data_IF_257447706655
#
_entry.id   IF_257447706655
#
_cell.length_a   1.000
_cell.length_b   1.000
_cell.length_c   1.000
_cell.angle_alpha   90.00
_cell.angle_beta   90.00
_cell.angle_gamma   90.00
#
_symmetry.space_group_name_H-M   'P 1'
#
loop_
_entity.id
_entity.type
_entity.pdbx_description
1 polymer ?
#
# COMPACT_ATOMS: atom_id res chain seq x y z
N UNK A 1 96.62 -1.93 1.88
CA UNK A 1 95.47 -3.00 2.06
C UNK A 1 94.59 -2.12 3.05
N UNK A 2 93.72 -2.27 3.02
CA UNK A 2 91.97 -1.84 4.02
C UNK A 2 91.90 -0.86 3.53
N UNK A 3 90.17 -0.47 3.63
CA UNK A 3 89.23 -1.37 3.04
C UNK A 3 88.56 -0.38 1.86
N UNK A 4 87.78 -1.23 0.85
CA UNK A 4 86.89 -0.88 0.32
C UNK A 4 85.63 -2.06 -0.20
N UNK A 5 85.53 -2.89 0.56
CA UNK A 5 84.40 -3.81 0.64
C UNK A 5 84.03 -4.20 2.24
N UNK A 6 83.20 -3.40 2.61
CA UNK A 6 81.78 -3.78 3.59
C UNK A 6 80.32 -3.59 3.15
N UNK A 7 80.32 -4.71 2.27
CA UNK A 7 79.36 -5.27 2.13
C UNK A 7 78.24 -5.55 3.16
N UNK A 8 77.41 -5.16 4.04
CA UNK A 8 76.81 -5.70 4.76
C UNK A 8 75.75 -6.77 4.73
N UNK A 9 76.26 -8.21 5.55
CA UNK A 9 75.86 -9.49 4.84
C UNK A 9 74.19 -9.93 5.32
N UNK A 10 73.51 -9.35 5.40
CA UNK A 10 72.14 -9.13 5.87
C UNK A 10 71.79 -9.27 4.29
N UNK A 11 71.99 -8.93 3.03
CA UNK A 11 71.16 -8.62 1.92
C UNK A 11 71.50 -9.99 1.12
N UNK A 12 70.66 -10.58 0.75
CA UNK A 12 70.30 -11.74 -0.05
C UNK A 12 71.10 -11.78 -1.57
N UNK A 13 72.27 -12.36 -1.68
CA UNK A 13 73.13 -12.20 -2.97
C UNK A 13 72.13 -11.90 -4.41
N UNK A 14 71.37 -12.24 -4.26
CA UNK A 14 69.93 -12.19 -5.38
C UNK A 14 69.62 -11.00 -5.56
N UNK A 15 69.57 -10.04 -4.31
CA UNK A 15 69.29 -8.40 -4.67
C UNK A 15 70.37 -7.86 -4.95
N UNK A 16 72.11 -8.28 -4.16
CA UNK A 16 72.89 -7.62 -4.68
C UNK A 16 72.71 -7.79 -6.29
N UNK A 17 72.95 -8.26 -7.18
CA UNK A 17 72.70 -9.34 -8.62
C UNK A 17 71.33 -8.01 -8.96
N UNK A 18 70.50 -8.30 -8.53
CA UNK A 18 69.09 -7.32 -8.98
C UNK A 18 69.59 -6.04 -9.47
N UNK A 19 70.32 -5.15 -8.24
CA UNK A 19 70.36 -4.04 -8.04
C UNK A 19 71.67 -3.91 -9.33
N UNK A 20 72.95 -4.71 -9.18
CA UNK A 20 73.81 -4.33 -10.47
C UNK A 20 73.24 -4.77 -11.85
N UNK A 21 72.33 -5.61 -12.03
CA UNK A 21 71.98 -5.70 -13.27
C UNK A 21 71.09 -4.24 -13.41
N UNK A 22 70.32 -3.93 -12.91
CA UNK A 22 69.09 -2.58 -13.24
C UNK A 22 69.84 -1.19 -13.19
N UNK A 23 70.96 -0.83 -11.86
CA UNK A 23 72.14 -0.08 -11.66
C UNK A 23 73.58 0.10 -12.26
N UNK A 24 74.10 -1.34 -13.04
CA UNK A 24 75.67 -1.29 -12.85
C UNK A 24 76.12 0.16 -14.22
N UNK A 25 77.18 0.17 -14.54
CA UNK A 25 77.70 1.05 -15.53
C UNK A 25 77.42 0.47 -16.66
N UNK A 26 77.28 1.96 -17.33
CA UNK A 26 76.10 2.00 -18.41
C UNK A 26 76.63 1.49 -20.30
N UNK A 27 77.87 0.80 -19.91
CA UNK A 27 78.34 0.75 -21.06
C UNK A 27 77.95 -1.02 -21.93
N UNK A 28 77.28 -1.90 -21.20
CA UNK A 28 77.11 -3.09 -22.93
C UNK A 28 75.57 -3.37 -22.52
N UNK A 29 74.74 -2.67 -22.80
CA UNK A 29 73.38 -2.86 -23.37
C UNK A 29 72.80 -2.30 -24.46
N UNK A 30 73.27 -1.73 -25.42
CA UNK A 30 72.90 -0.86 -26.51
C UNK A 30 71.87 -1.58 -27.54
N UNK A 31 71.31 -2.97 -27.71
CA UNK A 31 70.20 -3.57 -28.37
C UNK A 31 69.05 -4.45 -27.91
N UNK A 32 69.16 -4.45 -26.13
CA UNK A 32 68.48 -5.08 -25.54
C UNK A 32 67.24 -3.75 -25.02
N UNK A 33 68.04 -3.32 -24.41
CA UNK A 33 67.51 -1.72 -23.64
C UNK A 33 66.71 -0.76 -24.43
N UNK A 34 66.60 -0.65 -25.71
CA UNK A 34 65.43 0.08 -26.96
C UNK A 34 64.64 -0.74 -26.81
N UNK A 35 64.42 -1.62 -26.93
CA UNK A 35 63.04 -2.75 -26.60
C UNK A 35 62.06 -2.96 -25.72
N UNK A 36 62.84 -2.82 -24.19
CA UNK A 36 61.98 -3.10 -23.59
C UNK A 36 61.08 -1.58 -22.77
N UNK A 37 60.56 -0.63 -23.18
CA UNK A 37 60.06 0.03 -23.15
C UNK A 37 58.78 -0.28 -24.21
N UNK A 38 58.96 -0.91 -24.99
CA UNK A 38 57.53 -1.43 -25.84
C UNK A 38 57.06 -2.33 -25.03
N UNK A 39 57.77 -3.44 -24.93
CA UNK A 39 57.08 -5.02 -24.54
C UNK A 39 56.60 -4.29 -22.73
N UNK A 40 57.36 -3.77 -21.95
CA UNK A 40 56.71 -3.40 -20.74
C UNK A 40 55.38 -2.28 -21.24
N UNK A 41 55.23 -1.40 -22.02
CA UNK A 41 54.11 -0.93 -22.44
C UNK A 41 53.10 -2.34 -23.01
N UNK A 42 53.39 -2.91 -23.42
CA UNK A 42 52.36 -3.60 -23.99
C UNK A 42 51.93 -4.07 -22.83
N UNK A 43 52.57 -4.95 -22.24
CA UNK A 43 51.92 -5.88 -20.77
C UNK A 43 51.00 -5.21 -19.76
N UNK A 44 51.85 -3.41 -20.13
CA UNK A 44 50.95 -2.55 -19.00
C UNK A 44 49.55 -2.62 -19.29
N UNK A 45 49.43 -2.39 -20.60
CA UNK A 45 47.98 -2.04 -21.37
C UNK A 45 47.48 -3.63 -21.47
N UNK A 46 48.05 -4.70 -21.45
CA UNK A 46 47.10 -5.74 -21.12
C UNK A 46 46.69 -6.31 -20.00
N UNK A 47 47.21 -5.70 -18.69
CA UNK A 47 47.18 -5.89 -17.34
C UNK A 47 46.01 -4.82 -16.92
N UNK A 48 46.30 -4.03 -17.95
CA UNK A 48 45.29 -2.60 -17.60
C UNK A 48 43.91 -3.32 -18.12
N UNK A 49 43.73 -3.62 -19.19
CA UNK A 49 42.81 -4.12 -19.95
C UNK A 49 42.05 -5.23 -19.38
N UNK A 50 42.84 -6.06 -18.72
CA UNK A 50 42.62 -7.19 -17.92
C UNK A 50 41.65 -6.71 -16.95
N UNK A 51 42.21 -5.60 -16.09
CA UNK A 51 41.79 -5.26 -14.96
C UNK A 51 40.23 -4.50 -15.09
N UNK A 52 40.16 -3.61 -15.98
CA UNK A 52 39.09 -3.14 -16.77
C UNK A 52 37.77 -3.34 -17.21
N UNK A 53 38.08 -5.01 -17.67
CA UNK A 53 37.29 -5.89 -18.03
C UNK A 53 36.55 -6.85 -16.83
N UNK A 54 37.72 -7.02 -15.87
CA UNK A 54 37.27 -7.63 -15.07
C UNK A 54 36.14 -6.48 -13.86
N UNK A 55 36.46 -5.44 -13.89
CA UNK A 55 36.03 -4.28 -13.00
C UNK A 55 34.19 -4.39 -14.06
N UNK A 56 34.26 -4.09 -15.08
CA UNK A 56 33.42 -4.33 -15.93
C UNK A 56 32.58 -5.32 -16.10
N UNK A 57 32.85 -6.86 -15.66
CA UNK A 57 32.30 -7.74 -15.22
C UNK A 57 31.57 -7.44 -13.77
N UNK A 58 32.03 -7.23 -12.87
CA UNK A 58 32.05 -6.50 -11.15
C UNK A 58 30.50 -5.62 -11.44
N UNK A 59 30.83 -4.71 -12.12
CA UNK A 59 29.26 -3.68 -12.69
C UNK A 59 28.64 -4.34 -13.31
N UNK A 60 28.47 -5.37 -14.50
CA UNK A 60 27.83 -5.80 -15.04
C UNK A 60 26.59 -7.11 -13.71
N UNK A 61 27.49 -7.41 -13.02
CA UNK A 61 26.67 -8.60 -12.02
C UNK A 61 26.07 -7.94 -11.04
N UNK A 62 26.95 -6.57 -10.39
CA UNK A 62 25.86 -5.74 -9.76
C UNK A 62 24.83 -5.27 -9.74
N UNK A 63 24.29 -4.77 -11.49
CA UNK A 63 23.60 -4.37 -12.08
C UNK A 63 22.39 -5.26 -12.38
N UNK A 64 22.88 -6.44 -12.52
CA UNK A 64 22.05 -7.53 -13.04
C UNK A 64 21.15 -7.96 -11.44
N UNK A 65 22.11 -8.01 -10.25
CA UNK A 65 21.38 -8.54 -9.09
C UNK A 65 20.62 -7.38 -8.75
N UNK A 66 20.67 -6.21 -8.93
CA UNK A 66 20.20 -4.78 -9.13
C UNK A 66 18.71 -5.08 -10.11
N UNK A 67 18.50 -5.20 -10.80
CA UNK A 67 17.53 -5.43 -11.83
C UNK A 67 16.94 -6.74 -11.43
N UNK A 68 17.55 -7.76 -10.92
CA UNK A 68 16.79 -9.22 -10.11
C UNK A 68 15.83 -8.64 -9.10
N UNK A 69 16.67 -8.31 -8.35
CA UNK A 69 16.03 -7.36 -6.84
C UNK A 69 14.72 -6.53 -6.85
N UNK A 70 14.70 -5.66 -8.22
CA UNK A 70 13.77 -5.06 -8.21
C UNK A 70 12.63 -5.52 -8.99
N UNK A 71 12.69 -6.31 -9.81
CA UNK A 71 11.69 -7.51 -10.16
C UNK A 71 11.26 -8.03 -9.37
N UNK A 72 11.40 -8.66 -8.19
CA UNK A 72 11.17 -9.12 -7.05
C UNK A 72 10.34 -8.38 -6.39
N UNK A 73 10.74 -7.04 -5.90
CA UNK A 73 9.70 -6.09 -5.30
C UNK A 73 8.99 -5.61 -6.34
N UNK A 74 8.56 -5.01 -7.54
CA UNK A 74 7.90 -5.14 -8.47
C UNK A 74 6.64 -5.85 -8.46
N UNK A 75 6.85 -6.92 -8.33
CA UNK A 75 6.10 -8.31 -8.29
C UNK A 75 5.15 -8.11 -6.97
N UNK A 76 6.18 -8.14 -5.76
CA UNK A 76 5.47 -7.66 -4.64
C UNK A 76 4.72 -6.79 -4.57
N UNK A 77 5.11 -5.58 -4.89
CA UNK A 77 3.84 -4.48 -5.02
C UNK A 77 2.71 -4.86 -5.89
N UNK A 78 2.65 -5.24 -7.00
CA UNK A 78 1.62 -5.70 -7.83
C UNK A 78 0.89 -6.75 -7.21
N UNK A 79 1.22 -7.44 -6.63
CA UNK A 79 0.73 -8.17 -5.10
C UNK A 79 -0.34 -7.80 -4.99
N UNK A 80 0.42 -6.70 -3.98
CA UNK A 80 -0.24 -6.31 -2.76
C UNK A 80 -1.10 -5.23 -3.46
N UNK A 81 -1.10 -4.75 -4.84
CA UNK A 81 -2.31 -3.91 -4.85
C UNK A 81 -3.60 -4.40 -5.18
N UNK A 82 -3.21 -5.98 -5.92
CA UNK A 82 -4.33 -6.72 -6.04
C UNK A 82 -4.70 -7.44 -5.14
N UNK A 83 -4.31 -7.54 -4.21
CA UNK A 83 -5.05 -7.63 -2.56
C UNK A 83 -5.77 -6.19 -2.11
N UNK A 84 -5.61 -5.38 -2.25
CA UNK A 84 -6.28 -3.92 -1.95
C UNK A 84 -7.30 -3.36 -2.73
N UNK A 85 -7.01 -3.62 -3.82
CA UNK A 85 -8.15 -3.60 -4.98
C UNK A 85 -9.51 -4.71 -5.18
N UNK A 86 -9.07 -5.96 -4.61
CA UNK A 86 -9.78 -7.04 -4.28
C UNK A 86 -10.86 -6.62 -2.34
N UNK A 87 -9.83 -6.25 -1.59
CA UNK A 87 -10.79 -5.28 -0.62
C UNK A 87 -11.40 -4.34 -0.46
N UNK A 88 -11.08 -3.48 -1.54
CA UNK A 88 -11.88 -2.28 -1.69
C UNK A 88 -13.06 -2.51 -2.38
N UNK A 89 -13.19 -3.58 -3.97
CA UNK A 89 -14.44 -4.12 -4.32
C UNK A 89 -14.95 -4.92 -3.08
N UNK A 90 -14.99 -5.83 -2.35
CA UNK A 90 -15.72 -6.39 -1.12
C UNK A 90 -15.98 -5.25 -0.64
N UNK A 91 -15.32 -4.44 0.15
CA UNK A 91 -15.91 -3.36 0.37
C UNK A 91 -17.22 -2.43 0.11
N UNK A 92 -16.82 -2.34 -1.18
CA UNK A 92 -18.26 -1.67 -2.01
C UNK A 92 -19.01 -2.06 -2.32
N UNK A 93 -19.15 -3.57 -2.22
CA UNK A 93 -20.09 -4.52 -1.86
C UNK A 93 -20.88 -4.57 -1.07
N UNK A 94 -20.24 -5.02 0.10
CA UNK A 94 -20.79 -4.91 1.56
C UNK A 94 -21.72 -3.86 2.01
N UNK A 95 -21.12 -2.62 1.58
CA UNK A 95 -21.79 -1.07 1.60
C UNK A 95 -23.12 -0.94 0.60
N UNK A 96 -23.06 -1.37 -0.38
CA UNK A 96 -24.17 -1.92 -1.59
C UNK A 96 -24.97 -2.27 -0.83
N UNK A 97 -24.50 -3.50 -0.66
CA UNK A 97 -26.09 -4.34 0.28
C UNK A 97 -26.15 -3.82 1.93
N UNK A 98 -26.00 -3.15 2.22
CA UNK A 98 -25.99 -2.41 3.45
C UNK A 98 -26.81 -1.29 3.16
N UNK A 99 -26.89 -0.46 2.18
CA UNK A 99 -27.79 0.45 1.85
C UNK A 99 -29.04 0.12 1.21
N UNK A 100 -29.11 -1.29 0.83
CA UNK A 100 -30.08 -1.34 0.12
C UNK A 100 -30.97 -2.55 1.17
N UNK A 101 -30.18 -3.15 2.40
CA UNK A 101 -31.19 -3.23 3.48
C UNK A 101 -31.40 -2.17 4.35
N UNK A 102 -30.73 -0.68 4.82
CA UNK A 102 -30.82 0.06 5.25
C UNK A 102 -32.73 0.97 4.43
N UNK A 103 -32.42 0.72 3.01
CA UNK A 103 -33.42 1.16 1.87
C UNK A 103 -35.19 0.55 2.60
N UNK A 104 -34.52 -1.05 2.75
CA UNK A 104 -36.00 -1.86 2.66
C UNK A 104 -36.20 -1.49 4.35
N UNK A 105 -35.27 -1.28 5.08
CA UNK A 105 -35.86 -1.37 6.95
C UNK A 105 -36.38 0.94 6.33
N UNK A 106 -36.04 1.29 6.12
CA UNK A 106 -36.85 3.05 5.98
C UNK A 106 -38.23 3.14 5.61
N UNK A 107 -38.04 2.01 4.44
CA UNK A 107 -39.81 1.31 3.90
C UNK A 107 -40.75 0.95 4.80
N UNK A 108 -39.82 0.04 5.41
CA UNK A 108 -41.08 -0.71 6.57
C UNK A 108 -41.49 0.28 7.64
N UNK A 109 -40.47 1.53 8.37
CA UNK A 109 -40.67 2.13 9.16
C UNK A 109 -41.80 3.05 8.72
N UNK A 110 -41.64 3.46 7.22
CA UNK A 110 -42.54 4.50 6.91
C UNK A 110 -43.88 3.71 6.70
N UNK A 111 -43.89 2.45 6.10
CA UNK A 111 -45.25 2.07 6.29
C UNK A 111 -45.81 1.85 7.86
N UNK A 112 -45.05 1.43 8.84
CA UNK A 112 -45.54 1.66 10.30
C UNK A 112 -46.07 2.56 11.30
N UNK A 113 -45.36 3.78 10.58
CA UNK A 113 -45.39 5.10 10.75
C UNK A 113 -46.83 5.48 10.00
N UNK A 114 -47.17 5.27 8.99
CA UNK A 114 -48.49 5.25 8.28
C UNK A 114 -49.32 4.86 9.04
N UNK A 115 -49.45 3.51 9.80
CA UNK A 115 -50.49 2.79 9.91
C UNK A 115 -51.08 3.29 11.82
N UNK A 116 -49.73 3.63 12.32
CA UNK A 116 -49.88 4.40 13.17
C UNK A 116 -50.45 5.49 13.16
N UNK A 117 -50.19 6.76 12.20
CA UNK A 117 -50.85 7.64 12.11
C UNK A 117 -52.34 7.51 12.03
N UNK A 118 -52.66 6.81 10.84
CA UNK A 118 -53.69 6.45 10.76
C UNK A 118 -54.65 5.95 12.01
N UNK A 119 -54.20 5.24 12.85
CA UNK A 119 -55.19 4.74 14.12
C UNK A 119 -55.32 5.70 15.17
N UNK A 120 -54.08 6.61 14.75
CA UNK A 120 -54.05 7.98 15.79
C UNK A 120 -55.14 8.94 15.34
N UNK A 121 -55.29 8.96 14.14
CA UNK A 121 -56.42 9.72 13.42
C UNK A 121 -58.21 9.04 13.89
N UNK A 122 -58.31 7.91 13.69
CA UNK A 122 -59.81 7.09 13.78
C UNK A 122 -58.99 7.32 15.09
N UNK A 123 -58.41 7.12 16.82
CA UNK A 123 -58.98 7.33 17.89
C UNK A 123 -59.38 9.08 18.25
N UNK A 124 -58.80 9.53 17.48
CA UNK A 124 -58.71 11.11 17.45
C UNK A 124 -60.51 11.44 17.00
N UNK A 125 -61.10 10.65 15.87
CA UNK A 125 -62.07 11.07 15.76
C UNK A 125 -63.12 10.51 16.66
N UNK A 126 -62.98 9.39 16.83
CA UNK A 126 -63.76 8.93 17.95
C UNK A 126 -64.10 9.15 19.35
N UNK A 127 -62.93 9.84 19.64
CA UNK A 127 -62.87 10.56 20.98
C UNK A 127 -63.75 12.29 20.75
N UNK A 128 -63.46 12.74 19.35
CA UNK A 128 -64.20 14.19 19.25
C UNK A 128 -65.86 13.58 18.87
N UNK A 129 -66.17 12.82 18.44
CA UNK A 129 -67.16 12.09 18.27
C UNK A 129 -68.07 11.93 19.92
N UNK A 130 -67.39 11.24 20.64
CA UNK A 130 -67.88 10.77 22.03
C UNK A 130 -68.08 12.20 22.42
N UNK A 131 -67.48 13.32 22.28
CA UNK A 131 -67.25 14.48 23.06
C UNK A 131 -68.61 14.91 22.53
N UNK A 132 -68.84 15.33 21.24
CA UNK A 132 -69.73 15.85 20.59
C UNK A 132 -71.25 15.05 21.15
N UNK A 133 -70.89 13.60 21.69
CA UNK A 133 -72.23 12.63 21.46
C UNK A 133 -72.54 13.16 22.92
N UNK A 134 -71.54 13.38 24.10
CA UNK A 134 -72.12 13.55 25.40
C UNK A 134 -72.74 14.60 25.49
N UNK A 135 -72.20 16.09 24.77
CA UNK A 135 -73.03 17.20 25.00
C UNK A 135 -74.04 17.14 24.24
N UNK A 136 -74.36 17.08 23.46
CA UNK A 136 -75.86 16.08 22.64
C UNK A 136 -77.48 15.69 23.66
N UNK A 137 -76.61 14.02 24.41
CA UNK A 137 -76.97 13.70 25.64
C UNK A 137 -76.93 14.64 26.52
N UNK A 138 -76.12 15.46 27.12
CA UNK A 138 -76.81 16.54 28.19
C UNK A 138 -77.66 17.32 27.52
N UNK A 139 -77.85 18.13 26.68
CA UNK A 139 -78.87 19.12 26.33
C UNK A 139 -79.78 18.33 26.09
N UNK A 140 -80.43 17.53 25.62
CA UNK A 140 -81.65 16.62 25.45
C UNK A 140 -81.78 16.26 27.02
N UNK A 141 -81.23 15.74 27.62
CA UNK A 141 -81.43 15.82 29.21
C UNK A 141 -82.46 16.87 30.21
N UNK A 142 -81.41 17.64 29.65
CA UNK A 142 -82.16 19.18 30.09
C UNK A 142 -82.73 19.68 29.53
N UNK A 143 -83.13 19.68 28.24
CA UNK A 143 -85.00 19.79 28.33
C UNK A 143 -85.88 19.08 28.22
N UNK A 144 -86.02 17.49 28.38
CA UNK A 144 -86.34 16.02 28.78
C UNK A 144 -87.01 16.34 26.99
N UNK A 145 -85.89 16.29 26.22
CA UNK A 145 -85.95 15.59 24.82
C UNK A 145 -85.79 14.38 24.40
N UNK A 146 -86.07 13.51 23.73
CA UNK A 146 -85.65 12.48 23.19
C UNK A 146 -83.91 11.59 23.24
N UNK A 147 -83.48 11.00 23.10
CA UNK A 147 -82.30 10.57 23.62
C UNK A 147 -81.80 10.70 21.77
N UNK A 148 -80.80 11.62 21.60
CA UNK A 148 -80.14 11.54 20.35
C UNK A 148 -79.61 10.29 20.23
N UNK A 149 -79.55 9.70 18.70
CA UNK A 149 -78.68 8.44 18.54
C UNK A 149 -77.30 8.53 18.41
N UNK A 150 -76.41 7.56 18.58
CA UNK A 150 -74.81 7.83 18.76
C UNK A 150 -74.37 7.81 17.29
N UNK A 151 -73.40 8.01 17.01
CA UNK A 151 -72.83 8.67 15.92
C UNK A 151 -72.68 7.08 15.74
N UNK A 152 -72.31 6.79 14.05
CA UNK A 152 -72.19 5.16 13.65
C UNK A 152 -70.45 5.18 14.01
N UNK A 153 -69.71 5.69 14.27
CA UNK A 153 -68.06 5.58 14.83
C UNK A 153 -68.38 4.70 16.28
N UNK A 154 -69.30 5.84 16.93
CA UNK A 154 -69.69 4.95 18.63
C UNK A 154 -70.14 3.61 18.41
N UNK A 155 -70.99 3.58 17.79
CA UNK A 155 -72.15 2.34 17.45
C UNK A 155 -70.93 1.19 18.29
N UNK A 156 -69.86 1.31 17.13
CA UNK A 156 -69.18 0.16 17.44
C UNK A 156 -69.23 0.07 18.66
N UNK A 157 -68.49 1.00 19.23
CA UNK A 157 -68.08 0.85 20.89
C UNK A 157 -69.08 0.53 21.83
N UNK A 158 -70.07 1.15 21.83
CA UNK A 158 -71.46 0.66 22.74
C UNK A 158 -72.10 -0.48 22.26
N UNK A 159 -71.84 -1.40 21.25
CA UNK A 159 -72.58 -2.73 21.25
C UNK A 159 -71.81 -3.79 22.09
#
# INVERSE_FOLDING_TARGET
MNGWSAIPPEIPWLIWLLLFVFFGPIALGSKVAARWPGVLGAYGRWRQARRLRAADADRADRNAARLAALEIDMREMQTTHVRQLDVMQAQLDAQAAQLEAQAATIAQLRVAQAATDATLTEVSQKFWDAIGYIRRLADALAHHAEVPEPPARLKELLG
#
